data_IF_670018523633
#
_entry.id   IF_670018523633
#
_cell.length_a   1.000
_cell.length_b   1.000
_cell.length_c   1.000
_cell.angle_alpha   90.00
_cell.angle_beta   90.00
_cell.angle_gamma   90.00
#
_symmetry.space_group_name_H-M   'P 1'
#
loop_
_entity.id
_entity.type
_entity.pdbx_description
1 polymer ?
#
# COMPACT_ATOMS: atom_id res chain seq x y z
N UNK A 1 -15.56 -12.05 -18.60
CA UNK A 1 -14.36 -12.26 -18.65
C UNK A 1 -14.02 -12.25 -16.93
N UNK A 2 -12.89 -13.71 -16.85
CA UNK A 2 -13.06 -14.24 -15.40
C UNK A 2 -11.73 -13.18 -14.59
N UNK A 3 -12.64 -12.48 -13.70
CA UNK A 3 -11.86 -12.05 -12.27
C UNK A 3 -11.29 -12.75 -10.97
N UNK A 4 -10.31 -11.74 -10.34
CA UNK A 4 -9.52 -12.57 -9.30
C UNK A 4 -10.75 -12.42 -8.27
N UNK A 5 -11.39 -14.04 -8.40
CA UNK A 5 -11.99 -14.15 -6.96
C UNK A 5 -11.82 -14.19 -5.47
N UNK A 6 -11.07 -13.32 -5.29
CA UNK A 6 -10.35 -13.28 -3.58
C UNK A 6 -12.30 -12.54 -3.25
N UNK A 7 -13.14 -13.51 -2.51
CA UNK A 7 -14.48 -13.30 -2.27
C UNK A 7 -13.89 -13.31 -0.59
N UNK A 8 -13.21 -13.16 -0.11
CA UNK A 8 -12.62 -13.34 1.51
C UNK A 8 -13.06 -15.23 2.01
N UNK A 9 -13.65 -15.62 0.67
CA UNK A 9 -14.12 -17.49 0.79
C UNK A 9 -12.88 -17.94 1.19
N UNK A 10 -11.63 -17.96 0.81
CA UNK A 10 -10.60 -18.77 1.42
C UNK A 10 -10.02 -18.44 2.40
N UNK A 11 -10.25 -19.52 3.80
CA UNK A 11 -9.84 -19.69 4.74
C UNK A 11 -8.33 -19.86 5.18
N UNK A 12 -7.38 -19.95 4.05
CA UNK A 12 -6.04 -19.93 4.64
C UNK A 12 -4.87 -18.50 3.69
N UNK A 13 -4.14 -18.60 4.39
CA UNK A 13 -3.32 -17.25 4.22
C UNK A 13 -2.26 -17.92 2.89
N UNK A 14 -2.43 -19.15 2.72
CA UNK A 14 -1.77 -20.23 1.05
C UNK A 14 -2.57 -19.84 -0.06
N UNK A 15 -4.18 -20.00 0.46
CA UNK A 15 -4.74 -19.87 -0.48
C UNK A 15 -4.87 -18.42 -1.00
N UNK A 16 -5.04 -16.91 -0.10
CA UNK A 16 -4.77 -15.87 -0.35
C UNK A 16 -3.47 -15.13 -1.10
N UNK A 17 -2.10 -16.10 -0.66
CA UNK A 17 -1.08 -15.35 -1.76
C UNK A 17 -1.31 -15.62 -3.61
N UNK A 18 -1.52 -16.65 -3.61
CA UNK A 18 -1.45 -16.88 -5.12
C UNK A 18 -2.66 -15.95 -5.65
N UNK A 19 -3.76 -16.06 -4.83
CA UNK A 19 -4.73 -14.44 -5.58
C UNK A 19 -4.33 -13.41 -5.42
N UNK A 20 -3.38 -12.67 -4.57
CA UNK A 20 -2.54 -11.65 -4.69
C UNK A 20 -1.98 -11.43 -5.75
N UNK A 21 -0.98 -12.41 -5.86
CA UNK A 21 -0.21 -12.66 -6.98
C UNK A 21 -1.06 -12.06 -8.46
N UNK A 22 -2.02 -13.32 -8.80
CA UNK A 22 -3.00 -13.14 -10.03
C UNK A 22 -3.36 -11.74 -9.92
N UNK A 23 -3.59 -11.02 -8.96
CA UNK A 23 -4.59 -9.39 -9.14
C UNK A 23 -3.23 -8.35 -9.28
N UNK A 24 -2.21 -8.45 -8.89
CA UNK A 24 -1.04 -7.76 -9.31
C UNK A 24 -0.49 -8.24 -10.44
N UNK A 25 -0.24 -9.74 -10.59
CA UNK A 25 -0.07 -9.43 -12.59
C UNK A 25 -1.17 -8.84 -13.18
N UNK A 26 -2.02 -8.93 -12.77
CA UNK A 26 -3.01 -8.28 -13.89
C UNK A 26 -3.27 -7.33 -13.99
N UNK A 27 -3.72 -6.42 -12.73
CA UNK A 27 -3.63 -4.63 -12.48
C UNK A 27 -2.06 -4.09 -13.52
N UNK A 28 -0.99 -4.98 -12.98
CA UNK A 28 0.18 -4.33 -13.40
C UNK A 28 0.51 -4.77 -15.05
N UNK A 29 -0.12 -5.60 -15.96
CA UNK A 29 0.08 -5.92 -17.04
C UNK A 29 1.24 -6.92 -17.33
N UNK A 30 1.66 -7.60 -16.10
CA UNK A 30 2.71 -8.55 -15.87
C UNK A 30 2.50 -10.15 -16.62
N UNK A 31 3.33 -10.79 -17.73
CA UNK A 31 3.17 -12.00 -18.25
C UNK A 31 2.95 -12.90 -17.00
N UNK A 32 3.40 -12.55 -15.77
CA UNK A 32 3.86 -13.89 -14.68
C UNK A 32 3.24 -13.33 -13.33
N UNK A 33 2.82 -13.78 -12.52
CA UNK A 33 2.31 -13.77 -11.36
C UNK A 33 3.64 -13.60 -10.77
N UNK A 34 3.87 -12.09 -9.85
CA UNK A 34 4.90 -11.69 -8.72
C UNK A 34 4.68 -13.27 -7.68
N UNK A 35 5.89 -13.79 -7.35
CA UNK A 35 6.31 -14.38 -6.08
C UNK A 35 5.19 -13.84 -4.52
N UNK A 36 4.81 -14.30 -4.09
CA UNK A 36 3.69 -13.60 -2.61
C UNK A 36 4.58 -14.53 -1.53
N UNK A 37 4.86 -14.05 -0.47
CA UNK A 37 5.35 -15.15 0.41
C UNK A 37 4.51 -14.70 1.90
N UNK A 38 4.09 -15.98 2.44
CA UNK A 38 3.62 -15.61 3.39
C UNK A 38 4.06 -15.45 4.87
N UNK A 39 3.86 -14.62 5.68
CA UNK A 39 4.64 -14.38 6.68
C UNK A 39 3.49 -14.32 7.99
N UNK A 40 3.97 -15.11 9.16
CA UNK A 40 2.82 -15.34 10.35
C UNK A 40 2.55 -13.94 11.21
N UNK A 41 1.56 -13.75 11.31
CA UNK A 41 1.21 -12.62 12.04
C UNK A 41 2.03 -11.77 13.61
N UNK A 42 2.41 -13.21 14.18
CA UNK A 42 3.57 -12.72 15.17
C UNK A 42 4.70 -12.08 14.86
N UNK A 43 5.42 -12.13 13.64
CA UNK A 43 6.44 -11.65 13.40
C UNK A 43 6.42 -10.27 13.08
N UNK A 44 7.87 -9.71 13.92
CA UNK A 44 7.94 -8.00 13.76
C UNK A 44 9.37 -8.36 12.78
N UNK A 45 10.10 -8.83 12.05
CA UNK A 45 10.66 -8.49 11.52
C UNK A 45 10.23 -8.85 9.69
N UNK A 46 11.18 -7.68 9.02
CA UNK A 46 11.10 -7.86 7.62
C UNK A 46 11.86 -8.74 6.74
N UNK A 47 11.85 -9.23 5.69
CA UNK A 47 12.42 -10.54 4.98
C UNK A 47 13.36 -9.35 4.98
N UNK A 48 15.06 -10.00 4.69
CA UNK A 48 16.33 -9.54 4.83
C UNK A 48 16.50 -8.49 3.75
N UNK A 49 17.01 -6.88 3.76
CA UNK A 49 16.60 -5.83 2.67
C UNK A 49 15.63 -5.39 2.73
N UNK A 50 14.50 -5.77 3.04
CA UNK A 50 13.04 -4.77 2.70
C UNK A 50 13.06 -3.42 3.29
N UNK A 51 12.82 -3.05 2.20
CA UNK A 51 12.56 -1.20 2.69
C UNK A 51 11.27 -1.28 3.32
N UNK A 52 10.91 -1.87 3.47
CA UNK A 52 9.13 -1.32 4.38
C UNK A 52 9.48 -1.86 6.02
N UNK A 53 8.89 -0.80 6.50
CA UNK A 53 9.29 -0.45 8.08
C UNK A 53 8.99 -1.80 8.70
N UNK A 54 10.05 -1.61 10.12
CA UNK A 54 8.94 -2.71 11.25
C UNK A 54 7.44 -2.47 11.47
N UNK A 55 6.97 -3.61 12.06
CA UNK A 55 5.76 -3.85 12.40
C UNK A 55 5.43 -2.33 13.22
N UNK A 56 4.47 -1.57 12.98
CA UNK A 56 3.74 -1.10 14.21
C UNK A 56 2.65 -1.61 15.06
N UNK A 57 3.14 -1.54 16.18
CA UNK A 57 2.40 -2.65 17.28
C UNK A 57 0.83 -1.96 17.12
N UNK A 58 -0.30 -2.32 17.23
CA UNK A 58 -1.47 -1.77 16.66
C UNK A 58 -1.80 -1.35 18.33
N UNK A 59 -2.37 -0.68 18.57
CA UNK A 59 -2.76 -0.39 19.81
C UNK A 59 -4.30 0.31 19.90
N UNK A 60 -4.87 -0.17 19.29
CA UNK A 60 -6.67 -0.15 19.29
C UNK A 60 -6.94 -1.34 18.52
N UNK A 61 -7.93 -1.89 19.03
CA UNK A 61 -8.80 -3.18 18.81
C UNK A 61 -9.00 -3.34 17.05
N UNK A 62 -8.34 -3.82 15.99
CA UNK A 62 -8.79 -4.28 14.67
C UNK A 62 -8.97 -5.70 14.39
N UNK A 63 -9.39 -6.05 13.84
CA UNK A 63 -9.82 -7.28 12.87
C UNK A 63 -7.91 -8.22 13.64
N UNK A 64 -8.36 -9.46 14.21
CA UNK A 64 -6.87 -9.88 14.51
C UNK A 64 -6.02 -10.27 12.97
N UNK A 65 -5.15 -9.70 13.13
CA UNK A 65 -4.64 -10.21 11.74
C UNK A 65 -4.16 -11.24 11.90
N UNK A 66 -4.28 -12.08 10.87
CA UNK A 66 -4.23 -13.66 10.64
C UNK A 66 -2.49 -13.85 10.20
N UNK A 67 -2.33 -13.47 9.42
CA UNK A 67 -0.87 -13.06 8.49
C UNK A 67 -0.16 -12.12 7.63
N UNK A 68 0.67 -11.47 6.72
CA UNK A 68 0.93 -11.06 5.76
C UNK A 68 1.01 -11.79 5.08
N UNK A 69 1.05 -11.02 3.51
CA UNK A 69 1.59 -11.12 2.42
C UNK A 69 2.98 -10.26 1.84
N UNK A 70 4.09 -10.74 1.48
CA UNK A 70 4.75 -10.10 0.93
C UNK A 70 5.27 -10.27 -0.41
N UNK A 71 5.37 -9.61 -1.39
CA UNK A 71 5.78 -9.03 -2.47
C UNK A 71 7.13 -8.66 -2.39
N UNK A 72 8.11 -8.95 -3.42
CA UNK A 72 9.25 -8.12 -4.07
C UNK A 72 8.90 -8.56 -5.58
N UNK A 73 9.11 -7.08 -5.87
CA UNK A 73 8.69 -7.27 -7.83
C UNK A 73 9.84 -5.97 -8.23
N UNK A 74 10.07 -6.37 -9.33
CA UNK A 74 10.95 -5.60 -10.35
C UNK A 74 10.20 -4.68 -11.17
N UNK A 75 9.45 -5.35 -11.54
CA UNK A 75 8.21 -4.66 -12.70
C UNK A 75 7.12 -4.47 -12.38
N UNK A 76 6.51 -3.24 -13.26
CA UNK A 76 7.02 -2.56 -14.05
C UNK A 76 7.89 -1.75 -13.67
N UNK A 77 8.10 -1.34 -12.46
CA UNK A 77 9.23 -0.69 -11.88
C UNK A 77 9.83 -1.27 -10.19
N UNK A 78 10.56 -1.21 -9.68
CA UNK A 78 11.11 -1.88 -8.09
C UNK A 78 10.00 -1.53 -7.09
N UNK A 79 9.49 -2.31 -6.65
CA UNK A 79 8.47 -2.34 -5.26
C UNK A 79 8.48 -3.20 -4.82
N UNK A 80 8.36 -3.21 -3.10
CA UNK A 80 7.72 -4.19 -2.23
C UNK A 80 6.42 -4.04 -1.79
N UNK A 81 5.76 -4.79 -1.23
CA UNK A 81 4.10 -4.98 -1.23
C UNK A 81 4.19 -5.61 0.30
N UNK A 82 3.48 -5.23 1.27
CA UNK A 82 3.24 -6.43 2.77
C UNK A 82 1.37 -5.91 3.42
N UNK A 83 1.10 -6.79 2.53
CA UNK A 83 -0.96 -7.05 2.97
C UNK A 83 -0.89 -7.54 3.95
N UNK A 84 -1.41 -6.66 4.85
CA UNK A 84 -2.19 -7.70 6.00
C UNK A 84 -3.38 -8.62 5.42
N UNK A 85 -3.78 -9.68 6.41
CA UNK A 85 -4.60 -10.84 6.24
C UNK A 85 -5.51 -10.50 7.17
N UNK A 86 -6.48 -9.95 7.45
CA UNK A 86 -7.37 -9.70 8.42
C UNK A 86 -8.17 -11.10 8.91
N UNK A 87 -8.30 -12.04 10.17
CA UNK A 87 -9.73 -12.80 9.79
C UNK A 87 -10.66 -12.44 10.45
N UNK A 88 -11.88 -12.75 10.02
CA UNK A 88 -13.30 -13.01 10.60
C UNK A 88 -14.16 -13.98 10.65
N UNK A 89 -15.44 -13.56 11.02
CA UNK A 89 -16.64 -14.16 11.34
C UNK A 89 -17.42 -14.12 10.05
N UNK A 90 -17.75 -15.25 9.25
CA UNK A 90 -19.57 -15.22 8.55
C UNK A 90 -20.04 -16.37 9.14
N UNK A 91 -21.52 -16.47 8.92
CA UNK A 91 -22.61 -17.40 8.90
C UNK A 91 -21.85 -18.93 8.76
N UNK A 92 -21.42 -18.98 7.39
CA UNK A 92 -20.60 -19.87 7.36
C UNK A 92 -18.87 -20.21 7.58
N UNK A 93 -18.24 -19.87 8.65
CA UNK A 93 -17.44 -20.12 9.04
C UNK A 93 -16.04 -18.89 9.03
N UNK A 94 -15.22 -19.35 9.27
CA UNK A 94 -13.79 -18.52 9.35
C UNK A 94 -13.90 -17.79 7.81
N UNK A 95 -13.45 -16.36 7.89
CA UNK A 95 -13.02 -15.37 6.38
C UNK A 95 -11.88 -14.94 6.69
N UNK A 96 -11.04 -14.76 6.13
CA UNK A 96 -9.94 -13.96 5.61
C UNK A 96 -10.67 -12.79 4.64
N UNK A 97 -10.13 -11.39 5.25
CA UNK A 97 -10.60 -9.98 4.55
C UNK A 97 -9.02 -9.39 3.70
N UNK A 98 -8.60 -8.60 3.13
CA UNK A 98 -7.73 -7.80 2.97
C UNK A 98 -7.65 -6.43 3.82
N UNK A 99 -6.82 -6.23 4.57
CA UNK A 99 -6.35 -5.08 5.43
C UNK A 99 -5.67 -4.38 4.76
N UNK A 100 -4.40 -3.41 5.39
CA UNK A 100 -3.71 -2.25 5.35
C UNK A 100 -2.74 -3.49 4.16
N UNK A 101 -2.23 -2.02 2.91
CA UNK A 101 -1.40 -2.55 2.31
C UNK A 101 -0.65 -1.68 2.32
N UNK A 102 0.84 -2.01 2.48
CA UNK A 102 1.81 -0.92 2.53
C UNK A 102 2.88 -1.46 1.24
N UNK A 103 3.19 -0.32 0.87
CA UNK A 103 3.96 -0.37 -0.49
C UNK A 103 5.40 0.45 0.07
N UNK A 104 6.67 -0.02 -0.35
CA UNK A 104 7.96 0.96 -0.56
C UNK A 104 8.23 0.53 -1.62
N UNK A 105 8.46 1.89 -2.45
CA UNK A 105 9.01 2.35 -3.93
C UNK A 105 10.10 2.80 -3.98
N UNK A 106 11.38 1.84 -4.37
CA UNK A 106 12.45 3.25 -4.48
C UNK A 106 12.76 4.11 -5.50
N UNK A 107 13.00 5.18 -5.40
CA UNK A 107 13.46 6.13 -5.96
C UNK A 107 14.47 6.29 -6.52
N UNK A 108 15.46 7.03 -7.61
CA UNK A 108 16.15 7.43 -7.74
C UNK A 108 16.87 8.73 -7.01
N UNK A 109 15.98 9.34 -7.10
CA UNK A 109 15.69 11.25 -6.27
C UNK A 109 16.42 10.99 -5.06
N UNK A 110 16.85 11.97 -4.85
CA UNK A 110 18.04 12.25 -3.20
C UNK A 110 16.85 12.89 -2.70
N UNK A 111 16.39 12.98 -1.56
CA UNK A 111 16.01 13.74 -0.39
C UNK A 111 16.84 13.93 1.03
N UNK A 112 16.85 15.50 1.11
CA UNK A 112 18.02 15.45 2.56
C UNK A 112 17.43 14.94 3.76
N UNK A 113 16.24 15.58 3.62
CA UNK A 113 15.14 14.92 4.88
C UNK A 113 13.74 14.57 4.47
N UNK A 114 13.08 13.50 5.59
CA UNK A 114 11.53 13.23 5.03
C UNK A 114 11.18 14.13 4.63
N UNK A 115 10.02 14.13 3.05
CA UNK A 115 8.78 14.74 2.42
C UNK A 115 7.24 13.89 2.93
N UNK A 116 6.23 14.28 3.66
CA UNK A 116 5.75 13.38 4.19
C UNK A 116 4.23 14.48 3.54
N UNK A 117 2.67 13.60 2.70
CA UNK A 117 1.68 14.08 2.55
C UNK A 117 1.38 14.74 3.66
N UNK A 118 0.90 15.99 4.14
CA UNK A 118 0.62 16.50 5.43
C UNK A 118 -0.92 17.01 5.10
N UNK A 119 -1.38 17.34 6.57
CA UNK A 119 -2.76 17.90 5.68
C UNK A 119 -3.98 16.93 5.12
N UNK A 120 -5.08 17.49 5.03
CA UNK A 120 -6.57 16.71 4.77
C UNK A 120 -7.27 16.70 6.11
N UNK A 121 -7.58 17.54 6.81
CA UNK A 121 -8.74 17.31 7.72
C UNK A 121 -9.94 18.38 6.97
N UNK A 122 -11.14 18.64 7.56
CA UNK A 122 -11.80 18.82 6.62
C UNK A 122 -11.69 19.91 6.03
N UNK A 123 -10.91 20.91 6.06
CA UNK A 123 -10.68 22.37 5.90
C UNK A 123 -9.35 22.84 5.41
N UNK A 124 -8.29 22.29 5.07
CA UNK A 124 -7.09 22.20 4.76
C UNK A 124 -6.46 21.83 3.02
N UNK A 125 -6.11 22.23 2.73
CA UNK A 125 -5.47 21.71 1.07
C UNK A 125 -4.32 20.65 1.59
N UNK A 126 -4.45 19.70 0.77
CA UNK A 126 -2.91 18.56 1.33
C UNK A 126 -2.00 19.55 0.80
N UNK A 127 -0.97 18.96 1.00
CA UNK A 127 0.51 19.25 0.63
C UNK A 127 1.38 19.05 1.25
N UNK A 128 2.20 18.53 0.30
CA UNK A 128 3.23 17.74 1.11
C UNK A 128 4.21 19.21 2.08
N UNK A 129 4.75 18.39 2.87
CA UNK A 129 5.60 19.09 3.72
C UNK A 129 6.87 18.52 4.72
N UNK A 130 7.95 18.80 5.22
CA UNK A 130 9.21 18.18 5.58
C UNK A 130 10.59 18.89 5.25
N UNK A 131 11.37 18.47 4.05
CA UNK A 131 12.72 18.73 3.58
C UNK A 131 11.60 19.99 2.53
N UNK A 132 12.06 21.48 2.78
CA UNK A 132 11.72 22.28 2.16
C UNK A 132 11.77 22.66 0.50
N UNK A 133 13.04 21.70 -0.11
CA UNK A 133 13.35 21.98 -1.83
C UNK A 133 12.57 21.15 -2.11
N UNK A 134 13.05 19.85 -1.10
CA UNK A 134 11.64 18.57 -2.50
C UNK A 134 9.96 19.15 -2.07
N UNK A 135 9.65 19.80 -0.90
CA UNK A 135 8.03 20.12 -0.47
C UNK A 135 7.95 20.95 -1.83
N UNK A 136 8.46 21.89 -1.70
CA UNK A 136 8.55 22.99 -2.62
C UNK A 136 8.04 22.18 -4.37
N UNK A 137 9.12 21.70 -4.92
CA UNK A 137 9.28 21.19 -5.94
C UNK A 137 8.34 20.09 -6.57
N UNK A 138 7.41 19.22 -5.27
CA UNK A 138 6.07 18.84 -5.32
C UNK A 138 4.92 19.12 -5.34
N UNK A 139 4.82 20.30 -4.67
CA UNK A 139 3.48 21.67 -4.16
C UNK A 139 3.50 22.48 -5.79
N UNK A 140 4.86 22.65 -6.23
CA UNK A 140 4.27 22.90 -7.69
C UNK A 140 3.41 22.30 -8.90
N UNK A 141 3.30 21.12 -8.05
CA UNK A 141 2.24 20.21 -9.25
C UNK A 141 0.72 19.85 -8.39
N UNK A 142 -0.34 20.66 -8.51
CA UNK A 142 -1.27 20.87 -7.30
C UNK A 142 -2.01 19.50 -7.68
N UNK A 143 -2.07 19.04 -8.99
CA UNK A 143 -2.74 17.40 -9.28
C UNK A 143 -1.83 16.41 -8.62
N UNK A 144 -0.31 16.53 -8.14
CA UNK A 144 0.40 15.68 -7.43
C UNK A 144 -0.34 15.15 -6.29
N UNK A 145 -1.02 16.19 -5.21
CA UNK A 145 -1.31 16.21 -4.26
C UNK A 145 -2.66 15.38 -3.94
N UNK A 146 -3.43 15.72 -5.33
CA UNK A 146 -4.86 15.21 -5.48
C UNK A 146 -4.59 13.75 -5.21
N UNK A 147 -3.77 13.13 -6.53
CA UNK A 147 -3.00 11.73 -6.99
C UNK A 147 -2.76 11.17 -5.42
N UNK A 148 -1.96 11.94 -4.58
CA UNK A 148 -1.01 11.67 -3.58
C UNK A 148 -2.58 11.14 -2.75
N UNK A 149 -3.42 11.44 -2.32
CA UNK A 149 -4.63 11.55 -1.70
C UNK A 149 -5.67 10.22 -2.25
N UNK A 150 -5.03 10.15 -3.22
CA UNK A 150 -6.08 9.22 -3.57
C UNK A 150 -5.87 7.63 -3.75
N UNK A 151 -4.44 7.87 -3.64
CA UNK A 151 -4.07 6.68 -3.63
C UNK A 151 -3.76 5.70 -1.93
N UNK A 152 -3.77 7.21 -0.74
CA UNK A 152 -3.36 6.74 0.24
C UNK A 152 -4.85 6.74 1.04
N UNK A 153 -5.76 6.24 0.52
CA UNK A 153 -6.98 5.98 1.65
C UNK A 153 -6.66 5.55 2.71
N UNK A 154 -7.40 6.08 3.48
CA UNK A 154 -7.53 5.81 5.32
C UNK A 154 -8.69 4.71 5.89
N UNK A 155 -9.52 4.84 4.78
CA UNK A 155 -10.91 4.18 5.19
C UNK A 155 -11.31 3.71 4.16
N UNK A 156 -11.69 1.92 4.47
CA UNK A 156 -12.27 1.31 3.91
C UNK A 156 -13.05 0.15 4.21
N UNK A 157 -14.11 -0.35 3.56
CA UNK A 157 -15.51 -1.10 4.11
C UNK A 157 -16.27 -1.66 3.20
N UNK A 158 -17.16 -2.78 3.49
CA UNK A 158 -18.33 -3.47 2.31
C UNK A 158 -19.37 -2.02 2.89
N UNK A 159 -19.32 -1.27 3.69
CA UNK A 159 -20.67 0.08 3.96
C UNK A 159 -20.00 0.72 4.98
N UNK A 160 -20.77 1.87 4.91
CA UNK A 160 -20.30 3.56 5.73
C UNK A 160 -20.65 2.76 7.11
N UNK A 161 -21.03 1.82 7.72
CA UNK A 161 -20.95 1.24 9.10
C UNK A 161 -20.09 0.71 9.98
N UNK A 162 -19.43 -0.61 8.65
CA UNK A 162 -18.50 -1.35 8.48
C UNK A 162 -17.37 -1.21 7.72
N UNK A 163 -16.69 -0.42 8.55
CA UNK A 163 -15.46 0.46 7.71
C UNK A 163 -14.28 0.24 8.87
N UNK A 164 -13.07 -0.43 7.95
CA UNK A 164 -11.72 -0.17 8.97
C UNK A 164 -11.03 0.96 8.77
N UNK A 165 -9.99 1.66 9.47
CA UNK A 165 -9.28 2.84 9.63
C UNK A 165 -7.55 2.34 9.87
N UNK A 166 -6.80 3.42 9.33
CA UNK A 166 -5.57 3.20 8.96
C UNK A 166 -5.07 4.58 9.19
N UNK A 167 -3.71 4.98 10.07
CA UNK A 167 -3.58 6.02 9.52
C UNK A 167 -2.71 6.35 8.18
N UNK A 168 -2.87 7.77 8.09
CA UNK A 168 -2.41 7.99 6.73
C UNK A 168 -0.41 8.03 6.32
N UNK A 169 -0.16 6.98 5.36
CA UNK A 169 1.32 7.63 5.41
C UNK A 169 1.92 7.22 3.76
N UNK A 170 1.99 8.52 3.52
CA UNK A 170 2.45 8.64 2.05
C UNK A 170 3.78 9.81 2.62
N UNK A 171 5.14 8.84 2.34
CA UNK A 171 6.24 9.75 2.56
C UNK A 171 7.35 8.95 2.20
N UNK A 172 8.21 10.44 1.71
CA UNK A 172 9.40 10.17 0.81
C UNK A 172 10.64 10.33 1.90
N UNK A 173 11.60 9.49 1.89
CA UNK A 173 12.32 9.09 2.95
C UNK A 173 13.82 8.86 2.11
N UNK A 174 15.09 9.62 2.81
CA UNK A 174 16.36 9.13 2.18
C UNK A 174 16.77 7.91 2.38
N UNK A 175 17.04 7.21 1.30
CA UNK A 175 17.66 5.87 1.48
C UNK A 175 18.86 5.96 0.72
N UNK A 176 20.00 4.95 1.17
CA UNK A 176 21.18 4.73 0.14
C UNK A 176 21.17 4.48 -0.87
N UNK A 177 21.85 5.19 -1.60
CA UNK A 177 21.53 4.94 -3.22
C UNK A 177 20.14 6.43 -3.94
N UNK A 178 19.18 6.47 -2.89
CA UNK A 178 18.59 7.38 -3.51
C UNK A 178 17.07 8.04 -2.42
N UNK A 179 15.91 7.54 -2.36
CA UNK A 179 14.63 7.70 -1.41
C UNK A 179 14.48 6.40 -1.97
N UNK A 180 13.08 6.19 -0.64
CA UNK A 180 12.10 5.51 -0.85
C UNK A 180 10.75 6.18 -0.55
N UNK A 181 9.75 5.54 -1.40
CA UNK A 181 7.84 6.09 -1.18
C UNK A 181 7.27 5.22 -0.28
N UNK A 182 6.89 5.62 0.68
CA UNK A 182 6.70 4.38 1.31
C UNK A 182 4.85 4.97 1.54
N UNK A 183 4.12 4.28 0.85
CA UNK A 183 3.09 4.39 1.09
C UNK A 183 1.79 3.27 2.02
N UNK A 184 0.89 3.54 2.59
CA UNK A 184 -0.08 3.02 3.81
C UNK A 184 -1.31 3.28 3.09
N UNK A 185 -1.85 2.05 2.32
CA UNK A 185 -3.26 2.30 2.31
C UNK A 185 -4.12 1.08 2.45
N UNK A 186 -5.54 1.38 1.94
CA UNK A 186 -6.17 0.31 2.07
C UNK A 186 -6.93 -0.59 0.55
N UNK A 187 -7.50 -1.46 0.63
CA UNK A 187 -7.87 -2.30 -0.69
C UNK A 187 -9.13 -1.32 -0.77
N UNK A 188 -9.40 -1.27 -2.24
CA UNK A 188 -11.01 -0.64 -2.21
C UNK A 188 -11.99 -2.07 -2.94
N UNK A 189 -12.88 -2.34 -2.50
CA UNK A 189 -14.13 -2.59 -2.26
C UNK A 189 -14.90 -2.81 -3.90
N UNK A 190 -14.91 -3.42 -4.79
CA UNK A 190 -15.52 -3.26 -5.98
C UNK A 190 -16.38 -4.19 -5.90
N UNK A 191 -17.48 -3.46 -6.49
CA UNK A 191 -18.78 -5.11 -6.63
C UNK A 191 -18.20 -5.83 -8.01
N UNK A 192 -17.76 -7.16 -7.86
CA UNK A 192 -17.89 -8.21 -6.71
C UNK A 192 -16.46 -8.18 -6.81
N UNK A 193 -15.49 -7.66 -6.46
CA UNK A 193 -14.48 -7.87 -6.11
C UNK A 193 -13.55 -6.58 -5.14
N UNK A 194 -11.90 -6.21 -5.30
CA UNK A 194 -11.14 -5.59 -4.59
C UNK A 194 -10.00 -5.20 -5.80
N UNK A 195 -9.49 -4.16 -5.17
CA UNK A 195 -8.27 -3.70 -6.11
C UNK A 195 -7.69 -3.20 -5.24
N UNK A 196 -6.19 -3.58 -5.26
CA UNK A 196 -5.06 -3.06 -5.28
C UNK A 196 -4.46 -1.64 -5.04
N UNK A 197 -4.51 -1.61 -6.38
CA UNK A 197 -4.60 -0.47 -7.29
C UNK A 197 -2.82 -0.08 -7.54
N UNK A 198 -1.85 -1.07 -7.30
CA UNK A 198 -0.88 -1.18 -7.69
C UNK A 198 -0.27 0.01 -8.59
N UNK A 199 -0.89 -0.12 -10.17
CA UNK A 199 -0.49 1.18 -11.68
C UNK A 199 -0.51 2.34 -10.63
N UNK A 200 -1.47 2.63 -9.98
CA UNK A 200 -1.76 4.33 -9.48
C UNK A 200 -0.70 4.27 -8.95
N UNK A 201 -0.23 3.42 -8.03
CA UNK A 201 0.90 3.85 -6.53
C UNK A 201 2.13 4.20 -7.66
N UNK A 202 2.58 3.09 -8.25
CA UNK A 202 3.58 3.35 -9.13
C UNK A 202 3.86 4.26 -10.23
N UNK A 203 2.40 4.51 -10.79
CA UNK A 203 2.52 5.81 -11.37
C UNK A 203 3.03 7.43 -10.77
N UNK A 204 2.09 7.57 -9.19
CA UNK A 204 2.42 8.61 -8.57
C UNK A 204 3.76 8.74 -8.38
N UNK A 205 4.74 7.37 -7.76
CA UNK A 205 6.14 6.80 -7.56
C UNK A 205 6.99 7.83 -8.66
N UNK A 206 6.48 7.52 -10.13
CA UNK A 206 7.29 7.70 -11.09
C UNK A 206 7.10 9.44 -11.44
N UNK A 207 6.06 9.99 -11.10
CA UNK A 207 5.66 11.34 -11.11
C UNK A 207 6.50 12.11 -9.93
N UNK A 208 6.57 11.97 -8.55
CA UNK A 208 6.80 12.06 -7.72
C UNK A 208 8.53 12.02 -7.71
N UNK A 209 9.28 10.97 -8.64
CA UNK A 209 10.76 10.69 -8.87
C UNK A 209 11.08 11.80 -9.81
N UNK A 210 9.96 12.22 -11.22
CA UNK A 210 10.19 13.07 -12.08
C UNK A 210 10.37 14.57 -11.44
N UNK A 211 9.50 15.10 -10.79
CA UNK A 211 9.61 16.07 -9.82
C UNK A 211 10.65 16.79 -9.02
N UNK A 212 11.44 15.19 -8.19
CA UNK A 212 12.15 15.25 -7.25
C UNK A 212 13.76 15.52 -8.22
N UNK A 213 14.22 15.23 -9.29
CA UNK A 213 15.04 14.92 -9.99
C UNK A 213 15.24 16.16 -10.99
N UNK A 214 14.00 16.96 -11.65
CA UNK A 214 14.21 18.50 -11.96
C UNK A 214 14.64 19.73 -10.63
#
# INVERSE_FOLDING_TARGET
MPSALWSGRSATAHGAAPDLGRALARELGLDRAPDVGVLPADTTASPAGSLLPPRERYSGMPAPTHAYLYVDATRPRPFELRAALLSGRTLRGRSIGLGALLYAVPLRAKVATQVALTGGGPMGPQRFGGDPKAAARLNADPELARQAAAVSVTRAGPDTRHTWEVDRLLVVEPYPGGAVLLARTLHRATTPQWEVRAPALLDLAARIETLLVG
#
